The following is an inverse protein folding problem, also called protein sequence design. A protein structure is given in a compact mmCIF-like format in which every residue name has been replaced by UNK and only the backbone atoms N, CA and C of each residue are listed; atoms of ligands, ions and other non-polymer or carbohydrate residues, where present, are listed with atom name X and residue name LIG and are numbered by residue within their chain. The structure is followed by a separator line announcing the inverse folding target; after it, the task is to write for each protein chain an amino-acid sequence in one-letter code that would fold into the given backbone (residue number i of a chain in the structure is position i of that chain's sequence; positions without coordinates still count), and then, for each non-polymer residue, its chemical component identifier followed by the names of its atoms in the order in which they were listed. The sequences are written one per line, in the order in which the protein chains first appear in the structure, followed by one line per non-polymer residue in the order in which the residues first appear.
data_IF_236627032096
#
_entry.id   IF_236627032096
#
_cell.length_a   1.000
_cell.length_b   1.000
_cell.length_c   1.000
_cell.angle_alpha   90.00
_cell.angle_beta   90.00
_cell.angle_gamma   90.00
#
_symmetry.space_group_name_H-M   'P 1'
#
loop_
_entity.id
_entity.type
_entity.pdbx_description
1 polymer ?
#
# COMPACT_ATOMS: atom_id res chain seq x y z
N UNK A 1 18.98 -22.51 -46.17
CA UNK A 1 20.22 -22.42 -45.49
C UNK A 1 19.52 -20.75 -44.64
N UNK A 2 19.51 -19.83 -45.98
CA UNK A 2 19.66 -18.54 -45.44
C UNK A 2 18.17 -18.26 -44.51
N UNK A 3 16.88 -18.88 -44.94
CA UNK A 3 15.81 -18.53 -44.24
C UNK A 3 15.96 -19.37 -42.71
N UNK A 4 16.22 -20.06 -42.55
CA UNK A 4 16.37 -20.72 -41.39
C UNK A 4 17.84 -19.84 -40.46
N UNK A 5 18.24 -19.43 -41.07
CA UNK A 5 19.45 -18.44 -40.09
C UNK A 5 18.78 -17.27 -39.57
N UNK A 6 17.77 -16.41 -40.50
CA UNK A 6 16.46 -15.61 -40.39
C UNK A 6 15.58 -15.60 -39.38
N UNK A 7 15.42 -17.04 -39.69
CA UNK A 7 14.11 -17.53 -38.70
C UNK A 7 14.52 -17.91 -37.33
N UNK A 8 15.91 -18.46 -37.30
CA UNK A 8 16.84 -18.74 -35.73
C UNK A 8 16.92 -17.10 -34.98
N UNK A 9 17.65 -16.02 -35.82
CA UNK A 9 17.51 -14.99 -35.27
C UNK A 9 16.71 -14.10 -34.73
N UNK A 10 15.45 -14.30 -35.81
CA UNK A 10 14.45 -12.93 -34.87
C UNK A 10 13.88 -13.84 -33.84
N UNK A 11 13.50 -15.18 -34.00
CA UNK A 11 13.57 -15.63 -32.46
C UNK A 11 14.29 -15.58 -31.47
N UNK A 12 15.46 -15.38 -31.61
CA UNK A 12 16.40 -15.21 -30.38
C UNK A 12 15.91 -13.51 -30.24
N UNK A 13 15.64 -12.56 -31.23
CA UNK A 13 15.51 -11.24 -30.93
C UNK A 13 14.12 -10.86 -30.21
N UNK A 14 13.04 -12.05 -30.51
CA UNK A 14 11.96 -11.76 -29.93
C UNK A 14 11.56 -11.96 -28.73
N UNK A 15 12.58 -13.66 -28.27
CA UNK A 15 12.85 -14.03 -27.21
C UNK A 15 13.24 -12.83 -26.19
N UNK A 16 14.49 -12.59 -26.39
CA UNK A 16 15.39 -11.38 -25.72
C UNK A 16 14.19 -10.29 -25.25
N UNK A 17 13.43 -9.61 -26.24
CA UNK A 17 12.79 -8.73 -26.29
C UNK A 17 11.50 -9.06 -25.15
N UNK A 18 11.12 -9.96 -25.42
CA UNK A 18 9.90 -10.77 -24.38
C UNK A 18 10.18 -10.91 -22.83
N UNK A 19 11.34 -11.19 -22.58
CA UNK A 19 12.59 -10.99 -21.47
C UNK A 19 12.19 -9.79 -20.60
N UNK A 20 13.01 -8.65 -21.75
CA UNK A 20 13.32 -7.84 -20.79
C UNK A 20 11.49 -7.17 -20.63
N UNK A 21 10.32 -7.49 -21.34
CA UNK A 21 9.24 -6.86 -21.59
C UNK A 21 8.43 -7.56 -19.58
N UNK A 22 9.19 -8.82 -19.44
CA UNK A 22 8.15 -9.26 -18.77
C UNK A 22 9.31 -9.23 -17.20
N UNK A 23 10.79 -8.41 -17.70
CA UNK A 23 11.29 -8.57 -15.96
C UNK A 23 10.74 -6.46 -15.70
N UNK A 24 10.38 -6.06 -16.60
CA UNK A 24 10.07 -4.63 -16.67
C UNK A 24 8.60 -5.09 -16.18
N UNK A 25 8.26 -5.49 -16.70
CA UNK A 25 6.40 -6.00 -15.93
C UNK A 25 6.48 -6.49 -14.28
N UNK A 26 7.26 -7.36 -13.64
CA UNK A 26 8.09 -8.05 -12.72
C UNK A 26 8.24 -6.56 -11.85
N UNK A 27 8.86 -5.85 -12.15
CA UNK A 27 9.68 -4.69 -11.60
C UNK A 27 8.55 -4.15 -11.16
N UNK A 28 7.93 -3.37 -12.17
CA UNK A 28 6.79 -2.36 -11.67
C UNK A 28 5.37 -2.96 -11.43
N UNK A 29 5.10 -4.29 -11.09
CA UNK A 29 3.81 -5.01 -10.36
C UNK A 29 4.80 -5.26 -8.94
N UNK A 30 6.24 -5.01 -8.64
CA UNK A 30 6.83 -5.49 -7.32
C UNK A 30 6.91 -3.32 -6.27
N UNK A 31 7.36 -3.00 -7.79
CA UNK A 31 6.79 -1.21 -7.10
C UNK A 31 5.55 -0.95 -6.91
N UNK A 32 4.55 -1.34 -8.27
CA UNK A 32 3.24 -0.97 -7.65
C UNK A 32 2.62 -1.51 -6.00
N UNK A 33 3.37 -2.64 -5.36
CA UNK A 33 2.97 -3.49 -3.96
C UNK A 33 3.39 -2.62 -3.22
N UNK A 34 4.64 -1.69 -3.27
CA UNK A 34 5.04 -0.96 -2.73
C UNK A 34 4.92 0.56 -2.37
N UNK A 35 3.98 0.51 -3.04
CA UNK A 35 3.23 2.10 -3.32
C UNK A 35 1.70 1.63 -3.43
N UNK A 36 1.15 0.46 -3.57
CA UNK A 36 -0.40 0.22 -2.95
C UNK A 36 -0.71 1.37 -1.26
N UNK A 37 0.53 0.65 -0.97
CA UNK A 37 0.11 0.89 0.51
C UNK A 37 0.87 1.74 1.28
N UNK A 38 1.65 2.82 0.09
CA UNK A 38 2.51 4.06 0.16
C UNK A 38 1.52 5.71 -0.31
N UNK A 39 0.60 5.60 -0.93
CA UNK A 39 -0.07 6.25 -1.71
C UNK A 39 -1.41 7.26 -0.44
N UNK A 40 -0.87 6.79 0.84
CA UNK A 40 -1.47 6.97 1.72
C UNK A 40 -0.76 7.17 3.59
N UNK A 41 0.55 7.12 3.17
CA UNK A 41 1.04 6.79 4.60
C UNK A 41 0.84 8.14 5.28
N UNK A 42 1.04 9.12 5.18
CA UNK A 42 0.60 10.62 6.36
C UNK A 42 -1.01 10.15 7.05
N UNK A 43 -1.75 9.45 6.11
CA UNK A 43 -2.95 9.71 6.69
C UNK A 43 -3.31 8.29 7.26
N UNK A 44 -2.72 7.14 6.93
CA UNK A 44 -2.72 5.93 7.48
C UNK A 44 -1.86 6.55 8.65
N UNK A 45 -1.10 7.08 8.87
CA UNK A 45 -0.12 7.14 10.03
C UNK A 45 -0.79 7.75 10.96
N UNK A 46 -1.62 8.83 10.77
CA UNK A 46 -2.36 9.72 11.74
C UNK A 46 -2.99 9.04 12.51
N UNK A 47 -4.12 8.07 11.45
CA UNK A 47 -5.17 6.96 12.11
C UNK A 47 -4.91 6.00 12.83
N UNK A 48 -3.33 5.38 12.74
CA UNK A 48 -2.57 4.61 13.26
C UNK A 48 -1.74 5.29 14.91
N UNK A 49 -1.94 6.89 14.48
CA UNK A 49 -1.16 7.42 15.41
C UNK A 49 -2.35 7.33 16.78
N UNK A 50 -3.81 8.59 16.23
CA UNK A 50 -4.75 8.12 17.30
C UNK A 50 -5.46 6.55 17.56
N UNK A 51 -5.49 5.69 16.91
CA UNK A 51 -5.36 4.42 17.83
C UNK A 51 -4.45 4.01 18.65
N UNK A 52 -3.48 4.42 18.50
CA UNK A 52 -2.32 4.16 19.20
C UNK A 52 -2.61 4.68 20.09
N UNK A 53 -2.79 5.73 20.63
CA UNK A 53 -3.09 6.74 21.78
C UNK A 53 -4.46 6.38 22.60
N UNK A 54 -5.48 5.77 21.87
CA UNK A 54 -6.60 5.44 22.54
C UNK A 54 -6.10 3.85 23.39
N UNK A 55 -5.26 3.50 22.66
CA UNK A 55 -5.02 1.93 23.53
C UNK A 55 -4.22 2.33 24.50
N UNK A 56 -3.08 2.88 24.43
CA UNK A 56 -2.16 3.17 25.35
C UNK A 56 -2.47 4.07 26.71
N UNK A 57 -3.79 4.87 26.56
CA UNK A 57 -4.73 5.95 27.33
C UNK A 57 -5.97 4.92 28.21
N UNK A 58 -5.94 3.47 27.45
CA UNK A 58 -6.96 2.72 27.83
C UNK A 58 -8.43 3.64 28.08
N UNK A 59 -8.65 4.40 26.98
CA UNK A 59 -9.73 4.41 26.57
C UNK A 59 -11.57 3.71 26.60
N UNK A 60 -11.15 2.73 26.71
CA UNK A 60 -12.42 2.22 27.31
C UNK A 60 -13.75 2.53 28.09
N UNK A 61 -14.81 2.13 28.03
CA UNK A 61 -15.71 3.03 28.34
C UNK A 61 -15.78 2.46 30.44
N UNK A 62 -14.84 1.54 30.21
CA UNK A 62 -15.04 1.26 31.86
C UNK A 62 -13.65 1.29 32.48
N UNK A 63 -12.61 2.09 32.23
CA UNK A 63 -11.52 2.34 32.67
C UNK A 63 -11.12 3.89 31.83
N UNK A 64 -11.89 4.27 31.02
CA UNK A 64 -12.05 6.23 31.21
C UNK A 64 -11.73 6.71 32.34
N UNK A 65 -10.57 7.70 32.08
CA UNK A 65 -11.02 8.96 33.13
C UNK A 65 -11.61 10.18 33.10
N UNK A 66 -12.14 10.52 33.61
CA UNK A 66 -12.95 11.88 33.36
C UNK A 66 -11.90 12.65 32.79
N UNK A 67 -10.38 13.05 33.11
CA UNK A 67 -9.78 14.35 32.50
C UNK A 67 -9.74 14.07 31.18
N UNK A 68 -9.54 12.65 30.62
CA UNK A 68 -9.51 12.50 29.37
C UNK A 68 -10.48 11.98 28.21
N UNK A 69 -11.65 12.38 28.67
CA UNK A 69 -12.99 12.35 28.46
C UNK A 69 -13.05 12.80 26.31
N UNK A 70 -12.97 13.77 26.41
CA UNK A 70 -12.47 14.77 25.26
C UNK A 70 -11.71 13.87 24.30
N UNK A 71 -10.79 13.99 24.98
CA UNK A 71 -9.12 13.25 23.67
C UNK A 71 -9.83 12.08 23.67
N UNK A 72 -10.04 10.97 24.60
CA UNK A 72 -10.98 9.85 24.15
C UNK A 72 -11.52 9.31 23.11
N UNK A 73 -12.86 10.71 23.01
CA UNK A 73 -13.91 11.04 22.03
C UNK A 73 -13.17 11.29 20.23
N UNK A 74 -12.09 12.33 20.37
CA UNK A 74 -11.39 12.30 19.25
C UNK A 74 -10.57 10.90 18.76
N UNK A 75 -9.92 10.84 19.49
CA UNK A 75 -9.01 9.19 18.94
C UNK A 75 -9.72 8.40 17.97
N UNK A 76 -11.15 8.41 18.78
CA UNK A 76 -12.03 7.21 18.98
C UNK A 76 -12.67 7.50 17.41
N UNK A 77 -12.87 9.46 17.06
CA UNK A 77 -13.68 9.59 15.72
C UNK A 77 -12.32 9.34 14.70
N UNK A 78 -11.31 9.83 15.46
CA UNK A 78 -10.10 9.63 14.16
C UNK A 78 -9.73 8.30 13.57
N UNK A 79 -9.70 6.83 14.70
CA UNK A 79 -9.08 5.85 14.23
C UNK A 79 -10.28 5.08 13.62
N UNK A 80 -11.41 5.79 13.47
CA UNK A 80 -12.79 5.05 13.00
C UNK A 80 -13.08 5.21 11.36
N UNK A 81 -12.22 6.62 10.67
CA UNK A 81 -12.03 6.79 9.39
C UNK A 81 -11.63 5.89 8.71
N UNK A 82 -13.02 5.03 8.12
CA UNK A 82 -12.89 4.36 7.08
C UNK A 82 -11.85 4.33 5.73
N UNK A 83 -10.94 4.07 5.79
CA UNK A 83 -9.96 4.13 4.27
C UNK A 83 -10.97 4.13 2.87
N UNK A 84 -12.03 3.96 2.79
CA UNK A 84 -13.30 3.29 1.58
C UNK A 84 -12.94 4.66 0.28
N UNK A 85 -12.47 5.98 0.80
CA UNK A 85 -13.14 6.55 -0.47
C UNK A 85 -11.32 7.33 -1.20
N UNK A 86 -10.30 6.49 -1.14
CA UNK A 86 -9.87 6.03 -2.35
C UNK A 86 -9.47 5.48 -3.59
N UNK A 87 -10.80 5.35 -4.19
CA UNK A 87 -11.11 3.76 -4.99
C UNK A 87 -11.63 5.54 -6.21
N UNK A 88 -10.71 6.12 -7.20
CA UNK A 88 -11.00 6.08 -7.91
C UNK A 88 -9.77 6.21 -9.17
#
# INVERSE_FOLDING_TARGET
IIGYIQLTCSIVILSTLSYILFQLLWTLQQDFQIKADQYTTELIQEIQSCAHQYQINMCHPETRVPALDQKCDYWLMCSNRIPSHVTK
#
